data_IF_540320096867
#
_entry.id   IF_540320096867
#
_cell.length_a   1.000
_cell.length_b   1.000
_cell.length_c   1.000
_cell.angle_alpha   90.00
_cell.angle_beta   90.00
_cell.angle_gamma   90.00
#
_symmetry.space_group_name_H-M   'P 1'
#
loop_
_entity.id
_entity.type
_entity.pdbx_description
1 polymer ?
#
# COMPACT_ATOMS: atom_id res chain seq x y z
N UNK A 1 12.98 1.70 26.85
CA UNK A 1 11.48 1.35 26.27
C UNK A 1 11.48 0.46 25.75
N UNK A 2 11.36 -1.03 26.19
CA UNK A 2 11.28 -2.06 25.45
C UNK A 2 10.13 -2.70 25.04
N UNK A 3 9.34 -2.33 24.06
CA UNK A 3 8.18 -3.27 23.44
C UNK A 3 8.63 -4.43 23.49
N UNK A 4 7.93 -5.44 24.52
CA UNK A 4 7.73 -6.58 24.41
C UNK A 4 6.75 -7.17 23.54
N UNK A 5 6.69 -6.90 22.56
CA UNK A 5 5.57 -6.90 21.59
C UNK A 5 5.78 -8.75 21.88
N UNK A 6 4.71 -9.48 21.93
CA UNK A 6 4.29 -11.20 21.89
C UNK A 6 4.91 -11.51 20.34
N UNK A 7 5.62 -12.39 20.10
CA UNK A 7 5.45 -13.48 19.00
C UNK A 7 4.66 -14.20 19.04
N UNK A 8 4.06 -14.45 17.91
CA UNK A 8 3.11 -15.66 17.71
C UNK A 8 3.54 -16.78 17.31
N UNK A 9 3.33 -18.08 17.31
CA UNK A 9 3.59 -19.02 16.58
C UNK A 9 3.31 -19.10 15.53
N UNK A 10 3.41 -19.58 14.19
CA UNK A 10 3.44 -19.63 13.00
C UNK A 10 3.19 -20.85 12.57
N UNK A 11 2.05 -21.24 11.96
CA UNK A 11 1.89 -23.05 11.39
C UNK A 11 2.34 -23.15 10.08
N UNK A 12 3.49 -24.46 9.92
CA UNK A 12 4.02 -24.90 8.68
C UNK A 12 2.91 -25.36 7.78
N UNK A 13 3.05 -25.16 6.54
CA UNK A 13 2.41 -25.84 5.91
C UNK A 13 2.66 -26.61 4.94
N UNK A 14 2.62 -28.16 5.15
CA UNK A 14 2.57 -28.85 4.16
C UNK A 14 2.49 -30.45 4.41
N UNK A 15 1.41 -31.08 3.70
CA UNK A 15 0.68 -32.24 3.16
C UNK A 15 -0.19 -32.28 4.05
N UNK A 16 -1.51 -32.42 3.58
CA UNK A 16 -2.58 -32.82 4.50
C UNK A 16 -2.48 -33.88 5.13
N UNK A 17 -0.84 -34.78 5.16
CA UNK A 17 -1.23 -35.78 5.97
C UNK A 17 -0.09 -35.58 7.26
N UNK A 18 0.61 -34.57 7.26
CA UNK A 18 1.80 -34.27 8.66
C UNK A 18 0.84 -33.39 9.49
N UNK A 19 1.41 -33.66 10.96
CA UNK A 19 1.10 -32.95 12.32
C UNK A 19 1.75 -31.28 11.93
N UNK A 20 0.74 -30.43 12.90
CA UNK A 20 0.97 -29.03 12.29
C UNK A 20 2.54 -28.99 13.22
N UNK A 21 3.31 -28.57 12.50
CA UNK A 21 4.78 -27.99 12.85
C UNK A 21 4.56 -26.11 13.60
N UNK A 22 4.97 -25.56 14.11
CA UNK A 22 4.91 -24.71 14.40
C UNK A 22 6.25 -23.83 14.95
N UNK A 23 6.62 -22.52 14.03
CA UNK A 23 7.36 -21.53 14.85
C UNK A 23 7.28 -20.49 15.02
N UNK A 24 8.29 -19.59 15.51
CA UNK A 24 7.91 -18.45 16.43
C UNK A 24 8.16 -17.22 15.60
N UNK A 25 7.05 -16.67 14.88
CA UNK A 25 7.16 -15.32 14.00
C UNK A 25 9.11 -14.40 14.56
N UNK A 26 9.26 -13.85 13.29
CA UNK A 26 10.82 -14.18 12.99
C UNK A 26 10.39 -11.94 13.71
N UNK A 27 11.70 -11.36 14.83
CA UNK A 27 11.39 -10.19 15.06
C UNK A 27 11.19 -9.19 13.85
N UNK A 28 11.95 -9.79 12.66
CA UNK A 28 11.45 -8.59 11.33
C UNK A 28 10.16 -7.79 11.15
N UNK A 29 9.50 -9.08 11.29
CA UNK A 29 7.97 -8.88 10.96
C UNK A 29 7.28 -7.67 12.26
N UNK A 30 8.00 -7.70 13.27
CA UNK A 30 7.52 -6.60 13.75
C UNK A 30 8.13 -5.06 13.68
N UNK A 31 9.04 -5.19 13.02
CA UNK A 31 9.66 -3.84 12.85
C UNK A 31 8.84 -2.81 11.85
N UNK A 32 9.21 -1.53 12.15
CA UNK A 32 8.50 -0.25 12.04
C UNK A 32 8.02 -0.49 10.14
N UNK A 33 7.08 -0.01 9.68
CA UNK A 33 6.88 -0.07 8.34
C UNK A 33 6.97 1.76 7.84
N UNK A 34 7.88 1.75 6.77
CA UNK A 34 7.93 3.01 6.68
C UNK A 34 7.89 2.96 5.30
N UNK A 35 6.98 2.69 4.63
CA UNK A 35 6.62 3.10 2.62
C UNK A 35 7.63 4.36 2.36
N UNK A 36 7.47 5.70 2.95
CA UNK A 36 8.40 6.44 2.38
C UNK A 36 9.59 6.38 2.18
N UNK A 37 10.00 5.59 3.24
CA UNK A 37 11.15 5.16 2.90
C UNK A 37 11.51 4.24 2.33
N UNK A 38 10.86 3.07 1.88
CA UNK A 38 10.71 1.85 1.21
C UNK A 38 10.77 2.82 -0.22
N UNK A 39 9.59 3.64 -0.61
CA UNK A 39 9.66 4.26 -2.14
C UNK A 39 11.03 5.11 -2.23
N UNK A 40 11.70 5.88 -1.39
CA UNK A 40 12.55 6.44 -1.49
C UNK A 40 13.78 5.47 -2.25
N UNK A 41 13.94 4.55 -1.40
CA UNK A 41 15.25 3.41 -1.77
C UNK A 41 15.44 2.89 -2.90
N UNK A 42 13.76 2.49 -2.74
CA UNK A 42 13.10 1.81 -4.40
C UNK A 42 13.60 2.67 -5.89
N UNK A 43 13.54 3.85 -5.68
CA UNK A 43 13.52 4.91 -6.28
C UNK A 43 15.20 4.79 -6.91
N UNK A 44 16.01 4.48 -5.80
CA UNK A 44 17.17 5.11 -5.67
C UNK A 44 17.80 3.72 -6.63
N UNK A 45 17.85 2.51 -5.94
CA UNK A 45 17.86 1.44 -6.61
C UNK A 45 17.52 0.97 -7.83
N UNK A 46 16.37 1.20 -8.25
CA UNK A 46 15.82 1.41 -9.68
C UNK A 46 16.86 1.93 -10.48
N UNK A 47 17.15 3.08 -10.74
CA UNK A 47 17.95 3.60 -11.19
C UNK A 47 19.71 3.16 -11.43
N UNK A 48 19.94 2.54 -10.64
CA UNK A 48 21.40 1.49 -11.23
C UNK A 48 21.41 0.47 -12.21
N UNK A 49 19.67 0.20 -12.51
CA UNK A 49 20.16 -0.39 -13.78
C UNK A 49 19.86 -0.14 -15.01
N UNK A 50 19.91 1.72 -15.12
CA UNK A 50 19.59 2.53 -16.12
C UNK A 50 21.05 2.17 -17.32
N UNK A 51 20.54 1.74 -18.43
CA UNK A 51 21.93 1.72 -19.49
C UNK A 51 22.04 3.41 -20.08
N UNK A 52 23.52 4.07 -20.09
CA UNK A 52 23.44 5.20 -20.92
C UNK A 52 23.26 5.32 -22.06
N UNK A 53 22.67 6.63 -22.80
CA UNK A 53 21.96 6.87 -23.98
C UNK A 53 22.59 8.01 -24.43
N UNK A 54 23.20 8.89 -25.31
CA UNK A 54 23.09 9.87 -26.12
C UNK A 54 22.87 10.34 -26.76
N UNK A 55 22.83 10.90 -27.93
CA UNK A 55 22.48 11.82 -29.14
C UNK A 55 24.05 11.60 -29.69
N UNK A 56 24.35 11.29 -30.68
CA UNK A 56 25.22 11.85 -31.60
C UNK A 56 25.94 13.22 -31.10
N UNK A 57 27.30 13.75 -30.83
CA UNK A 57 27.56 15.16 -30.65
C UNK A 57 27.47 16.08 -31.60
N UNK A 58 27.70 15.72 -32.83
CA UNK A 58 27.37 16.68 -34.05
C UNK A 58 25.51 16.68 -34.89
N UNK A 59 25.14 16.33 -33.82
CA UNK A 59 23.31 15.89 -34.23
C UNK A 59 22.80 17.53 -34.33
N UNK A 60 22.47 18.03 -35.31
CA UNK A 60 21.88 19.55 -36.09
C UNK A 60 23.03 20.42 -35.97
N UNK A 61 24.02 20.00 -35.87
CA UNK A 61 25.66 20.92 -35.95
C UNK A 61 25.98 21.27 -37.10
N UNK A 62 25.62 20.45 -37.90
CA UNK A 62 26.16 20.14 -39.50
C UNK A 62 25.82 21.41 -40.34
N UNK A 63 24.78 21.79 -40.07
CA UNK A 63 24.09 23.02 -40.72
C UNK A 63 24.31 24.56 -39.76
N UNK A 64 24.52 25.43 -40.94
CA UNK A 64 24.25 27.04 -40.24
C UNK A 64 23.15 27.34 -40.77
N UNK A 65 22.39 28.15 -39.10
CA UNK A 65 21.24 28.64 -39.11
C UNK A 65 21.21 29.78 -37.80
N UNK A 66 20.84 30.58 -37.45
CA UNK A 66 20.19 31.39 -36.83
C UNK A 66 18.60 31.59 -36.31
N UNK A 67 18.38 31.79 -35.05
CA UNK A 67 16.82 31.73 -34.49
C UNK A 67 16.34 33.48 -34.80
N UNK A 68 14.65 33.15 -34.78
CA UNK A 68 14.09 34.37 -35.14
C UNK A 68 13.16 34.79 -33.89
N UNK A 69 13.23 34.29 -32.63
CA UNK A 69 12.62 34.67 -31.38
C UNK A 69 11.26 33.86 -31.06
N UNK A 70 11.22 34.12 -29.64
CA UNK A 70 9.46 33.09 -28.90
C UNK A 70 8.18 33.80 -29.18
N UNK A 71 7.20 33.04 -29.00
CA UNK A 71 5.42 33.56 -28.91
C UNK A 71 4.69 31.54 -28.88
N UNK A 72 4.77 30.56 -28.84
CA UNK A 72 4.48 29.47 -28.92
C UNK A 72 4.17 28.58 -28.18
N UNK A 73 3.02 28.13 -27.19
CA UNK A 73 3.55 27.44 -25.31
C UNK A 73 2.39 26.27 -25.72
N UNK A 74 2.61 25.34 -25.20
CA UNK A 74 1.67 24.14 -25.07
C UNK A 74 2.76 23.00 -24.30
N UNK A 75 2.10 22.73 -23.19
CA UNK A 75 2.56 21.17 -22.49
C UNK A 75 1.01 20.19 -22.04
N UNK A 76 1.88 19.10 -21.74
CA UNK A 76 0.93 17.92 -21.71
C UNK A 76 0.34 16.84 -20.71
N UNK A 77 -0.74 16.32 -20.76
CA UNK A 77 -1.09 14.44 -20.10
C UNK A 77 -1.42 14.38 -18.90
N UNK A 78 -2.00 13.37 -18.41
CA UNK A 78 -2.43 13.38 -17.51
C UNK A 78 -2.28 11.67 -16.75
N UNK A 79 -2.83 11.35 -15.82
CA UNK A 79 -2.04 9.68 -14.95
C UNK A 79 -3.38 8.71 -14.21
N UNK A 80 -2.95 7.91 -13.99
CA UNK A 80 -4.24 6.56 -13.71
C UNK A 80 -3.77 5.54 -12.52
N UNK A 81 -4.43 5.13 -11.41
CA UNK A 81 -3.76 4.25 -10.17
C UNK A 81 -4.24 3.14 -10.75
N UNK A 82 -3.96 2.59 -9.49
CA UNK A 82 -2.79 1.04 -9.23
C UNK A 82 -3.75 -0.37 -8.47
N UNK A 83 -3.44 -1.41 -9.03
CA UNK A 83 -3.85 -2.67 -8.14
C UNK A 83 -3.10 -3.76 -7.44
N UNK A 84 -3.47 -4.85 -6.65
CA UNK A 84 -2.94 -5.47 -6.04
C UNK A 84 -2.95 -7.07 -6.32
N UNK A 85 -3.05 -7.82 -5.14
CA UNK A 85 -2.75 -9.64 -5.14
C UNK A 85 -4.32 -10.05 -5.06
N UNK A 86 -4.21 -11.18 -5.21
CA UNK A 86 -5.84 -12.22 -4.66
C UNK A 86 -4.64 -13.07 -3.64
N UNK A 87 -6.10 -12.93 -2.53
CA UNK A 87 -4.85 -13.88 -1.66
C UNK A 87 -6.16 -14.10 -0.16
N UNK A 88 -7.59 -14.02 -0.89
CA UNK A 88 -8.39 -14.67 0.01
C UNK A 88 -8.58 -15.35 0.87
N UNK A 89 -8.12 -16.89 -0.10
CA UNK A 89 -8.32 -18.39 0.11
C UNK A 89 -7.04 -18.65 1.00
N UNK A 90 -5.45 -18.12 1.02
CA UNK A 90 -4.94 -18.57 1.61
C UNK A 90 -5.32 -18.66 3.23
N UNK A 91 -4.46 -19.27 3.47
CA UNK A 91 -4.78 -20.41 5.02
C UNK A 91 -4.49 -19.08 6.31
N UNK A 92 -3.16 -18.71 6.17
CA UNK A 92 -2.34 -18.04 6.72
C UNK A 92 -1.18 -17.05 6.24
N UNK A 93 -1.12 -16.02 7.06
CA UNK A 93 0.02 -14.97 6.90
C UNK A 93 0.75 -14.44 8.19
N UNK A 94 2.22 -14.70 8.12
CA UNK A 94 3.18 -15.18 6.82
C UNK A 94 2.35 -16.38 6.63
N UNK A 95 2.65 -16.52 5.30
CA UNK A 95 2.17 -18.65 5.04
C UNK A 95 3.85 -18.87 4.55
N UNK A 96 4.33 -19.96 5.14
CA UNK A 96 5.43 -20.27 6.19
C UNK A 96 5.26 -22.18 5.30
N UNK A 97 5.79 -22.50 4.54
CA UNK A 97 5.91 -24.20 3.85
C UNK A 97 6.91 -24.58 4.46
N UNK A 98 6.83 -26.43 4.51
CA UNK A 98 7.97 -27.07 4.64
C UNK A 98 8.88 -27.16 3.19
N UNK A 99 10.40 -27.47 3.93
CA UNK A 99 11.83 -27.15 3.28
C UNK A 99 11.40 -28.29 2.41
N UNK A 100 10.51 -29.20 1.96
CA UNK A 100 10.44 -30.27 1.07
C UNK A 100 10.21 -29.58 -0.09
N UNK A 101 9.16 -28.71 -0.40
CA UNK A 101 9.30 -27.57 -1.57
C UNK A 101 10.52 -27.01 -1.77
N UNK A 102 11.79 -26.98 -1.40
CA UNK A 102 12.85 -26.73 -1.92
C UNK A 102 13.51 -28.11 -2.81
N UNK A 103 13.43 -28.96 -3.04
CA UNK A 103 13.68 -30.59 -3.79
C UNK A 103 12.76 -30.52 -4.61
N UNK A 104 11.83 -29.04 -5.08
CA UNK A 104 10.56 -29.67 -6.47
C UNK A 104 11.35 -29.54 -7.52
N UNK A 105 11.70 -30.59 -8.54
CA UNK A 105 12.29 -30.42 -9.95
C UNK A 105 11.79 -29.78 -10.71
N UNK A 106 10.92 -30.30 -10.80
CA UNK A 106 9.12 -30.37 -11.79
C UNK A 106 8.72 -29.24 -12.08
N UNK A 107 8.08 -28.26 -12.82
CA UNK A 107 7.32 -27.19 -13.06
C UNK A 107 5.94 -27.56 -12.69
N UNK A 108 5.37 -28.99 -13.09
CA UNK A 108 4.36 -29.91 -12.65
C UNK A 108 3.84 -29.75 -11.25
N UNK A 109 5.00 -30.31 -10.63
CA UNK A 109 5.18 -30.39 -9.23
C UNK A 109 4.85 -29.12 -7.93
N UNK A 110 5.35 -27.83 -8.58
CA UNK A 110 5.34 -26.43 -8.30
C UNK A 110 3.94 -26.15 -8.67
N UNK A 111 3.74 -26.47 -9.36
CA UNK A 111 1.83 -25.91 -9.82
C UNK A 111 0.85 -26.57 -8.69
N UNK A 112 1.24 -28.03 -8.70
CA UNK A 112 0.02 -28.58 -7.68
C UNK A 112 0.40 -28.07 -6.65
N UNK A 113 1.61 -27.83 -5.94
CA UNK A 113 1.73 -27.35 -4.43
C UNK A 113 1.34 -25.86 -4.32
N UNK A 114 1.20 -25.17 -5.58
CA UNK A 114 0.41 -23.56 -5.75
C UNK A 114 -1.28 -23.79 -5.75
N UNK A 115 -1.56 -24.77 -6.22
CA UNK A 115 -2.74 -24.96 -5.65
C UNK A 115 -3.41 -25.72 -4.69
N UNK A 116 -2.80 -26.23 -3.79
CA UNK A 116 -2.72 -27.47 -2.71
C UNK A 116 -2.65 -25.57 -1.46
N UNK A 117 -1.90 -25.20 -1.94
CA UNK A 117 -1.73 -23.47 -0.99
C UNK A 117 -2.38 -22.56 -1.25
N UNK A 118 -3.76 -22.92 -2.15
CA UNK A 118 -4.62 -21.72 -2.50
C UNK A 118 -3.97 -20.40 -3.39
N UNK A 119 -2.84 -20.15 -3.54
CA UNK A 119 -2.07 -19.41 -3.88
C UNK A 119 -2.03 -18.96 -5.69
N UNK A 120 -2.85 -20.15 -6.24
CA UNK A 120 -3.00 -20.49 -7.70
C UNK A 120 -4.30 -19.09 -8.04
N UNK A 121 -5.26 -18.58 -7.46
CA UNK A 121 -5.95 -17.44 -8.12
C UNK A 121 -5.14 -16.14 -8.44
N UNK A 122 -3.78 -15.72 -7.51
CA UNK A 122 -2.86 -14.52 -8.14
C UNK A 122 -2.47 -14.90 -9.43
N UNK A 123 -1.88 -16.30 -9.47
CA UNK A 123 -1.37 -16.84 -10.93
C UNK A 123 -2.53 -17.16 -11.98
N UNK A 124 -3.08 -16.80 -11.84
CA UNK A 124 -4.37 -16.83 -12.50
C UNK A 124 -4.76 -15.40 -12.70
N UNK A 125 -4.37 -14.78 -11.64
CA UNK A 125 -4.51 -13.03 -12.20
C UNK A 125 -3.55 -12.41 -13.28
N UNK A 126 -2.18 -12.85 -12.82
CA UNK A 126 -1.05 -12.72 -13.68
C UNK A 126 -1.27 -13.24 -15.15
N UNK A 127 -1.97 -14.47 -15.61
CA UNK A 127 -2.06 -15.04 -16.69
C UNK A 127 -2.96 -13.98 -17.38
N UNK A 128 -3.89 -13.76 -16.88
CA UNK A 128 -5.37 -12.72 -17.55
C UNK A 128 -4.81 -11.58 -17.83
N UNK A 129 -3.60 -10.93 -16.91
CA UNK A 129 -3.13 -10.07 -17.19
C UNK A 129 -2.29 -9.73 -18.52
N UNK A 130 -1.48 -10.52 -18.63
CA UNK A 130 -0.69 -10.88 -20.30
C UNK A 130 -1.46 -9.96 -20.85
N UNK A 131 -0.85 -8.84 -21.71
CA UNK A 131 -0.60 -7.67 -22.80
C UNK A 131 -0.14 -6.68 -23.23
N UNK A 132 0.00 -6.76 -24.95
CA UNK A 132 0.33 -5.80 -25.30
C UNK A 132 1.23 -4.15 -24.49
N UNK A 133 2.25 -4.05 -24.50
CA UNK A 133 2.46 -3.03 -23.85
C UNK A 133 2.21 -1.70 -25.00
N UNK A 134 1.34 -0.56 -24.26
CA UNK A 134 0.69 0.79 -24.94
C UNK A 134 2.26 1.14 -25.31
N UNK A 135 2.20 2.06 -26.55
CA UNK A 135 3.42 2.51 -26.90
C UNK A 135 5.01 2.20 -28.08
N UNK A 136 5.77 2.97 -27.61
CA UNK A 136 7.18 2.72 -28.55
C UNK A 136 8.06 1.55 -28.02
N UNK A 137 7.30 1.12 -26.42
CA UNK A 137 8.11 0.46 -25.55
C UNK A 137 7.93 -1.02 -26.23
N UNK A 138 7.17 -1.25 -27.21
CA UNK A 138 6.76 -2.71 -28.34
C UNK A 138 8.34 -2.85 -29.07
N UNK A 139 8.70 -1.60 -29.51
CA UNK A 139 10.00 -1.91 -30.31
C UNK A 139 11.54 -1.94 -29.88
N UNK A 140 11.07 -1.93 -28.21
CA UNK A 140 12.72 -1.60 -27.76
C UNK A 140 12.66 -2.71 -26.64
N UNK A 141 12.86 -3.92 -26.97
CA UNK A 141 12.13 -5.68 -26.54
C UNK A 141 11.86 -5.79 -25.54
N UNK A 142 10.26 -4.91 -25.17
CA UNK A 142 9.48 -4.56 -23.65
C UNK A 142 7.91 -4.67 -24.31
N UNK A 143 8.09 -5.69 -25.58
CA UNK A 143 6.56 -5.99 -25.89
C UNK A 143 5.40 -6.19 -24.93
N UNK A 144 5.29 -7.27 -24.18
CA UNK A 144 4.71 -7.64 -23.42
C UNK A 144 5.06 -7.05 -22.19
N UNK A 145 3.77 -6.71 -21.32
CA UNK A 145 3.37 -6.90 -19.91
C UNK A 145 2.55 -7.59 -19.00
N UNK A 146 3.02 -7.87 -17.81
CA UNK A 146 2.27 -9.10 -16.83
C UNK A 146 2.05 -7.72 -15.48
N UNK A 147 1.42 -8.49 -14.39
CA UNK A 147 1.26 -8.26 -12.89
C UNK A 147 2.30 -9.28 -12.90
N UNK A 148 2.77 -8.82 -11.56
CA UNK A 148 3.71 -9.79 -10.72
C UNK A 148 3.08 -10.60 -9.92
N UNK A 149 3.25 -11.60 -9.36
CA UNK A 149 2.81 -12.59 -8.59
C UNK A 149 3.25 -13.18 -7.34
N UNK A 150 2.75 -13.86 -6.66
CA UNK A 150 3.96 -14.58 -5.15
C UNK A 150 5.21 -14.20 -5.53
N UNK A 151 5.97 -14.06 -4.42
CA UNK A 151 7.66 -14.41 -4.28
C UNK A 151 7.53 -15.33 -3.64
N UNK A 152 8.28 -16.63 -3.52
CA UNK A 152 8.90 -17.50 -3.21
C UNK A 152 10.21 -17.24 -2.66
N UNK A 153 10.60 -17.68 -1.22
CA UNK A 153 11.50 -17.28 -0.45
C UNK A 153 12.05 -18.69 0.41
N UNK A 154 13.56 -18.97 0.04
CA UNK A 154 13.94 -20.69 0.14
C UNK A 154 15.16 -19.91 0.97
N UNK A 155 15.78 -20.88 1.28
CA UNK A 155 16.98 -21.04 2.12
C UNK A 155 17.85 -21.63 1.51
N UNK A 156 17.89 -22.87 0.68
CA UNK A 156 19.04 -23.70 -0.24
C UNK A 156 18.34 -23.79 -1.26
N UNK A 157 18.70 -23.40 -2.46
CA UNK A 157 18.70 -24.13 -3.62
C UNK A 157 18.58 -25.22 -4.12
N UNK A 158 17.48 -26.28 -3.57
CA UNK A 158 17.73 -27.92 -4.02
C UNK A 158 17.40 -27.81 -5.61
N UNK A 159 17.03 -27.23 -6.34
CA UNK A 159 16.57 -27.09 -7.64
C UNK A 159 14.53 -26.15 -7.53
N UNK A 160 14.54 -25.39 -6.32
CA UNK A 160 13.35 -25.11 -6.82
C UNK A 160 13.25 -23.89 -7.70
N UNK A 161 14.71 -23.08 -7.65
CA UNK A 161 15.14 -21.88 -8.53
C UNK A 161 14.43 -22.15 -10.32
N UNK A 162 14.57 -23.48 -10.41
CA UNK A 162 14.56 -24.41 -11.91
C UNK A 162 12.61 -24.19 -11.78
N UNK A 163 12.39 -25.34 -10.85
CA UNK A 163 10.82 -25.67 -11.06
C UNK A 163 9.87 -24.26 -11.09
N UNK A 164 10.10 -23.11 -10.54
CA UNK A 164 8.92 -22.39 -10.24
C UNK A 164 9.24 -20.81 -11.57
N UNK A 165 11.06 -21.36 -12.28
CA UNK A 165 10.83 -20.12 -12.63
C UNK A 165 9.74 -19.44 -14.37
N UNK A 166 9.36 -20.83 -14.32
CA UNK A 166 8.45 -20.98 -16.20
C UNK A 166 7.37 -20.76 -15.37
N UNK A 167 6.69 -20.46 -14.43
CA UNK A 167 5.32 -19.95 -13.80
C UNK A 167 5.27 -18.20 -13.64
N UNK A 168 4.62 -18.08 -14.74
CA UNK A 168 4.47 -16.42 -14.95
C UNK A 168 4.20 -15.48 -13.84
N UNK A 169 4.74 -14.54 -13.11
CA UNK A 169 4.47 -13.60 -12.28
C UNK A 169 5.24 -14.39 -11.50
N UNK A 170 5.65 -15.59 -10.99
CA UNK A 170 6.06 -15.83 -9.65
C UNK A 170 7.85 -15.70 -9.68
N UNK A 171 8.23 -15.32 -8.85
CA UNK A 171 9.70 -14.33 -8.43
C UNK A 171 10.19 -15.88 -7.77
N UNK A 172 11.58 -16.27 -7.83
CA UNK A 172 12.27 -16.60 -6.55
C UNK A 172 13.08 -16.38 -5.70
N UNK A 173 13.66 -16.13 -4.68
CA UNK A 173 14.64 -15.28 -4.01
C UNK A 173 15.61 -16.41 -2.86
N UNK A 174 16.77 -16.10 -2.63
CA UNK A 174 17.29 -16.81 -1.45
C UNK A 174 17.06 -15.64 -0.20
N UNK A 175 16.58 -16.42 0.95
CA UNK A 175 16.36 -15.71 2.01
C UNK A 175 18.31 -14.63 2.29
N UNK A 176 18.97 -14.66 2.02
CA UNK A 176 20.50 -14.32 2.52
C UNK A 176 20.49 -13.19 1.55
N UNK A 177 20.04 -13.16 0.45
CA UNK A 177 19.92 -12.18 -0.94
C UNK A 177 18.94 -11.39 -1.35
N UNK A 178 18.45 -11.25 0.30
CA UNK A 178 16.76 -10.05 -0.52
C UNK A 178 16.79 -9.09 -1.03
N UNK A 179 16.03 -8.76 -2.06
CA UNK A 179 16.29 -7.61 -2.95
C UNK A 179 14.73 -6.61 -2.81
N UNK A 180 14.93 -5.35 -2.34
CA UNK A 180 14.30 -4.66 -2.84
C UNK A 180 13.62 -4.47 -3.79
N UNK A 181 14.00 -4.10 -4.95
CA UNK A 181 13.05 -4.51 -5.63
C UNK A 181 11.78 -5.44 -6.56
N UNK A 182 11.99 -7.15 -5.79
CA UNK A 182 11.04 -7.80 -5.64
C UNK A 182 10.43 -7.84 -4.87
N UNK A 183 10.75 -7.15 -3.48
CA UNK A 183 10.17 -7.37 -1.84
C UNK A 183 8.91 -6.38 -2.28
N UNK A 184 9.30 -5.16 -3.18
CA UNK A 184 8.23 -4.15 -3.11
C UNK A 184 8.19 -3.52 -4.63
N UNK A 185 7.81 -4.35 -5.71
CA UNK A 185 7.64 -3.71 -7.08
C UNK A 185 7.10 -2.23 -7.20
N UNK A 186 7.97 -1.54 -7.74
CA UNK A 186 7.41 -0.01 -8.01
C UNK A 186 7.24 0.62 -6.47
N UNK A 187 7.94 0.30 -5.44
CA UNK A 187 7.69 1.18 -4.35
C UNK A 187 6.72 1.10 -3.27
N UNK A 188 5.61 -0.35 -3.96
CA UNK A 188 4.79 -0.44 -2.74
C UNK A 188 5.08 -1.54 -2.18
N UNK A 189 5.02 -1.36 -0.79
CA UNK A 189 5.11 -2.44 0.44
C UNK A 189 3.86 -3.25 0.17
N UNK A 190 4.27 -4.55 0.66
CA UNK A 190 2.92 -5.69 0.77
C UNK A 190 2.94 -6.37 -0.51
N UNK A 191 4.07 -6.78 -0.51
CA UNK A 191 3.86 -8.44 -2.37
C UNK A 191 3.42 -9.48 -1.33
N UNK A 192 2.99 -10.22 -2.03
CA UNK A 192 2.53 -11.71 -1.30
C UNK A 192 3.80 -12.17 -1.55
N UNK A 193 4.22 -13.02 -0.24
CA UNK A 193 5.35 -13.88 -0.02
C UNK A 193 4.92 -15.12 0.70
N UNK A 194 5.74 -16.28 -0.15
CA UNK A 194 5.75 -17.60 0.56
C UNK A 194 7.25 -18.31 1.14
N UNK A 195 7.57 -18.37 2.02
CA UNK A 195 8.55 -18.41 2.74
C UNK A 195 8.78 -20.48 3.06
N UNK A 196 9.65 -20.58 2.66
CA UNK A 196 10.38 -21.91 3.36
C UNK A 196 10.28 -22.15 4.52
N UNK A 197 10.00 -22.89 5.08
CA UNK A 197 10.69 -23.43 6.66
C UNK A 197 11.96 -22.96 7.31
N UNK A 198 13.06 -23.80 6.61
CA UNK A 198 14.26 -23.04 6.84
C UNK A 198 14.75 -21.55 6.48
N UNK A 199 13.75 -20.95 5.27
CA UNK A 199 14.09 -19.49 5.03
C UNK A 199 13.94 -18.64 6.03
N UNK A 200 12.35 -19.01 6.83
CA UNK A 200 11.57 -18.21 7.88
C UNK A 200 12.34 -18.47 9.65
N UNK A 201 13.40 -19.45 9.52
CA UNK A 201 13.86 -19.79 11.01
C UNK A 201 15.01 -18.94 11.00
N UNK A 202 16.23 -19.04 9.70
CA UNK A 202 17.56 -18.19 9.13
C UNK A 202 17.11 -16.47 9.56
N UNK A 203 15.84 -15.63 9.38
CA UNK A 203 15.17 -14.89 9.38
C UNK A 203 16.27 -13.86 10.81
N UNK A 204 15.73 -14.79 11.83
CA UNK A 204 16.21 -13.70 13.15
C UNK A 204 17.34 -14.09 12.92
N UNK A 205 18.37 -14.99 12.57
CA UNK A 205 20.01 -14.88 12.77
C UNK A 205 20.52 -13.76 11.67
N UNK A 206 19.82 -13.67 10.77
CA UNK A 206 19.68 -12.56 9.45
C UNK A 206 20.09 -11.15 9.75
N UNK A 207 18.87 -10.87 10.65
CA UNK A 207 18.51 -9.69 11.26
C UNK A 207 18.51 -9.18 12.61
N UNK A 208 18.84 -10.43 13.24
CA UNK A 208 18.62 -9.93 14.94
C UNK A 208 17.16 -9.76 15.47
N UNK A 209 17.09 -9.67 16.69
CA UNK A 209 15.75 -8.60 17.52
C UNK A 209 16.58 -8.10 18.21
N UNK A 210 15.40 -6.96 18.42
CA UNK A 210 15.86 -5.95 19.50
C UNK A 210 16.81 -6.09 20.64
N UNK A 211 16.40 -7.07 21.25
CA UNK A 211 17.65 -7.90 22.59
C UNK A 211 19.05 -8.35 21.83
N UNK A 212 19.25 -9.04 20.75
CA UNK A 212 19.98 -9.59 19.70
C UNK A 212 20.16 -9.27 18.64
N UNK A 213 21.83 -8.54 18.37
CA UNK A 213 22.00 -8.04 17.59
C UNK A 213 22.13 -9.45 15.88
N UNK A 214 22.25 -8.81 14.78
CA UNK A 214 22.68 -9.72 13.80
C UNK A 214 23.55 -10.72 13.72
N UNK A 215 23.38 -12.06 13.22
CA UNK A 215 25.08 -12.39 13.46
C UNK A 215 25.54 -12.93 12.17
N UNK A 216 24.93 -12.52 11.40
CA UNK A 216 25.25 -11.90 9.80
C UNK A 216 25.89 -10.63 8.93
N UNK A 217 25.34 -9.29 10.05
CA UNK A 217 25.43 -8.25 9.35
C UNK A 217 25.79 -7.60 10.63
N UNK A 218 27.69 -7.68 10.46
CA UNK A 218 27.91 -6.32 11.33
C UNK A 218 27.56 -5.25 11.64
N UNK A 219 27.15 -4.79 12.89
CA UNK A 219 26.78 -3.86 13.52
C UNK A 219 25.27 -3.07 13.09
N UNK A 220 24.61 -4.17 12.74
CA UNK A 220 23.00 -3.77 12.20
C UNK A 220 22.09 -4.65 13.54
N UNK A 221 21.32 -3.51 13.84
CA UNK A 221 20.22 -4.38 14.50
C UNK A 221 18.69 -3.35 14.37
N UNK A 222 17.72 -4.02 14.74
CA UNK A 222 16.58 -3.79 14.17
C UNK A 222 15.63 -2.10 14.07
N UNK A 223 15.25 -1.61 13.35
CA UNK A 223 15.16 -0.28 13.90
C UNK A 223 13.74 0.05 15.11
N UNK A 224 14.03 1.00 15.95
CA UNK A 224 13.06 1.36 16.82
C UNK A 224 11.96 1.87 16.43
N UNK A 225 10.48 1.38 16.46
CA UNK A 225 9.59 1.96 16.68
C UNK A 225 9.37 3.37 17.48
N UNK A 226 8.78 4.06 16.70
CA UNK A 226 9.03 5.46 17.30
C UNK A 226 7.62 5.63 18.33
N UNK A 227 6.54 4.82 18.07
CA UNK A 227 5.23 4.85 18.85
C UNK A 227 5.37 3.30 19.40
N UNK A 228 5.17 2.94 20.61
CA UNK A 228 4.70 1.78 21.05
C UNK A 228 3.86 0.93 20.47
N UNK A 229 2.25 1.69 21.04
CA UNK A 229 1.36 1.58 20.15
C UNK A 229 0.65 1.83 19.49
N UNK A 230 0.14 1.66 18.01
CA UNK A 230 -0.10 2.03 16.69
C UNK A 230 -1.68 2.14 16.78
N UNK A 231 -2.10 1.97 17.82
CA UNK A 231 -3.47 1.49 17.30
C UNK A 231 -4.24 3.16 18.22
N UNK A 232 -4.49 4.15 17.89
CA UNK A 232 -4.93 5.53 18.67
C UNK A 232 -6.02 4.92 18.27
N UNK A 233 -6.48 4.37 17.76
CA UNK A 233 -8.80 4.07 18.31
C UNK A 233 -8.54 3.59 19.68
N UNK A 234 -7.94 2.78 20.10
CA UNK A 234 -7.90 2.29 21.52
C UNK A 234 -7.11 3.28 22.32
N UNK A 235 -6.29 3.46 22.00
CA UNK A 235 -5.48 4.63 22.89
C UNK A 235 -6.64 6.16 23.58
N UNK A 236 -7.37 6.41 22.06
CA UNK A 236 -8.11 7.57 22.44
C UNK A 236 -9.81 7.39 22.75
N UNK A 237 -9.72 5.89 23.40
CA UNK A 237 -10.97 5.57 23.80
C UNK A 237 -10.52 4.94 25.34
N UNK A 238 -9.42 5.07 25.83
CA UNK A 238 -9.09 4.70 27.04
C UNK A 238 -9.36 5.51 27.99
N UNK A 239 -10.07 4.82 29.37
CA UNK A 239 -10.54 5.57 30.16
C UNK A 239 -9.59 6.42 30.68
N UNK A 240 -8.68 6.56 30.87
CA UNK A 240 -7.46 7.25 31.35
C UNK A 240 -7.68 8.72 30.56
N UNK A 241 -7.38 8.92 29.50
CA UNK A 241 -8.17 9.56 28.33
C UNK A 241 -9.21 10.31 28.47
N UNK A 242 -10.27 9.60 28.23
CA UNK A 242 -11.49 10.06 28.38
C UNK A 242 -12.06 10.58 29.83
N UNK A 243 -11.38 10.37 31.23
CA UNK A 243 -12.12 11.26 32.54
C UNK A 243 -11.31 12.29 32.26
N UNK A 244 -10.38 12.62 31.22
CA UNK A 244 -9.66 14.30 31.52
C UNK A 244 -10.25 14.73 30.78
N UNK A 245 -10.68 14.65 29.42
CA UNK A 245 -11.30 14.96 28.35
C UNK A 245 -12.80 15.90 28.68
N UNK A 246 -13.10 17.09 28.26
CA UNK A 246 -14.32 17.82 28.24
C UNK A 246 -14.96 17.40 27.36
N UNK A 247 -16.13 17.60 27.35
CA UNK A 247 -17.29 17.05 26.33
C UNK A 247 -17.61 17.72 24.71
N UNK A 248 -17.67 17.13 23.86
CA UNK A 248 -17.31 17.59 22.45
C UNK A 248 -18.32 18.29 22.22
N UNK A 249 -18.06 19.36 21.61
CA UNK A 249 -18.61 20.25 21.10
C UNK A 249 -19.45 20.09 19.44
N UNK A 250 -20.52 19.51 19.76
CA UNK A 250 -20.66 18.77 18.17
C UNK A 250 -21.97 19.97 16.98
N UNK A 251 -22.05 21.19 17.74
CA UNK A 251 -23.00 22.46 17.45
C UNK A 251 -22.11 22.92 15.97
N UNK A 252 -22.62 22.42 14.68
CA UNK A 252 -21.66 23.13 13.52
C UNK A 252 -22.74 24.25 13.52
N UNK A 253 -22.32 25.71 13.86
CA UNK A 253 -22.74 26.46 13.76
C UNK A 253 -22.89 27.22 11.78
N UNK A 254 -23.78 27.04 11.05
CA UNK A 254 -23.61 27.80 9.73
C UNK A 254 -23.82 28.80 9.41
N UNK A 255 -23.08 29.35 8.38
CA UNK A 255 -23.49 31.36 8.01
C UNK A 255 -25.31 31.22 7.96
N UNK A 256 -26.03 32.02 8.35
CA UNK A 256 -27.20 32.38 8.17
C UNK A 256 -27.73 33.38 7.00
N UNK A 257 -28.22 33.19 6.07
CA UNK A 257 -28.89 34.11 5.32
C UNK A 257 -29.32 34.84 5.89
N UNK A 258 -28.69 36.45 5.96
CA UNK A 258 -29.27 37.77 6.36
C UNK A 258 -31.07 37.85 5.68
N UNK A 259 -31.84 37.50 6.20
CA UNK A 259 -33.40 37.41 5.43
C UNK A 259 -33.70 39.15 5.48
N UNK A 260 -34.02 39.73 4.68
CA UNK A 260 -34.44 41.30 4.72
C UNK A 260 -36.07 41.24 5.90
N UNK A 261 -35.84 41.60 7.15
CA UNK A 261 -37.31 41.95 7.64
C UNK A 261 -38.43 42.29 7.32
N UNK A 262 -37.94 43.60 6.22
CA UNK A 262 -39.55 44.43 5.90
C UNK A 262 -39.72 43.33 4.62
N UNK A 263 -39.16 42.70 4.05
CA UNK A 263 -39.87 41.78 3.31
C UNK A 263 -39.69 40.14 3.93
N UNK A 264 -39.78 39.77 5.02
CA UNK A 264 -39.75 38.51 4.85
C UNK A 264 -40.21 38.66 6.64
N UNK A 265 -41.78 38.61 6.84
CA UNK A 265 -42.58 38.79 8.19
C UNK A 265 -42.17 37.75 9.52
N UNK A 266 -41.75 36.44 9.26
CA UNK A 266 -41.36 35.52 10.36
C UNK A 266 -40.18 36.36 10.65
N UNK A 267 -39.03 36.88 9.97
CA UNK A 267 -37.84 37.40 10.24
C UNK A 267 -38.15 38.71 11.06
N UNK A 268 -39.22 39.25 10.87
CA UNK A 268 -39.69 40.67 11.33
C UNK A 268 -40.16 40.77 12.60
N UNK A 269 -40.92 39.18 12.63
CA UNK A 269 -41.26 39.13 14.20
C UNK A 269 -40.81 38.11 14.67
N UNK A 270 -39.52 37.32 14.49
CA UNK A 270 -38.75 36.94 15.24
C UNK A 270 -37.92 38.34 15.93
N UNK A 271 -37.24 39.46 15.11
CA UNK A 271 -36.77 40.46 15.90
C UNK A 271 -37.89 41.46 16.30
N UNK A 272 -38.87 41.56 16.28
CA UNK A 272 -39.95 42.74 16.81
C UNK A 272 -41.05 41.94 17.12
N UNK A 273 -41.89 41.02 17.81
CA UNK A 273 -42.82 40.50 17.72
C UNK A 273 -44.13 41.74 17.57
N UNK A 274 -43.87 43.12 18.20
CA UNK A 274 -44.85 43.98 18.28
C UNK A 274 -45.21 44.16 16.73
N UNK A 275 -44.56 44.01 15.57
CA UNK A 275 -45.05 44.64 14.12
C UNK A 275 -46.10 43.60 13.75
N UNK A 276 -46.47 42.18 14.83
CA UNK A 276 -47.68 41.73 14.33
C UNK A 276 -49.06 42.83 14.82
N UNK A 277 -48.93 43.47 15.89
CA UNK A 277 -50.13 44.08 16.45
C UNK A 277 -50.11 45.17 15.63
N UNK A 278 -48.82 46.10 15.25
CA UNK A 278 -49.35 47.20 14.66
C UNK A 278 -49.77 46.80 13.19
N UNK A 279 -49.53 46.17 12.21
CA UNK A 279 -49.64 45.57 10.83
C UNK A 279 -51.29 45.31 10.88
N UNK A 280 -51.62 44.26 12.16
CA UNK A 280 -53.38 44.18 12.29
C UNK A 280 -54.07 45.19 12.62
N UNK A 281 -53.44 45.83 13.26
CA UNK A 281 -54.35 47.37 13.60
C UNK A 281 -54.81 47.96 12.35
N UNK A 282 -53.39 48.45 11.53
CA UNK A 282 -52.70 48.98 10.23
C UNK A 282 -54.45 48.23 9.37
N UNK A 283 -54.92 47.02 9.15
CA UNK A 283 -55.17 46.27 8.35
C UNK A 283 -57.17 46.61 8.99
N UNK A 284 -56.81 46.16 9.76
CA UNK A 284 -58.55 46.47 10.32
C UNK A 284 -58.82 48.34 10.19
N UNK A 285 -58.03 49.12 10.22
CA UNK A 285 -57.94 50.51 10.42
C UNK A 285 -58.23 51.29 8.59
N UNK A 286 -57.52 50.41 7.47
CA UNK A 286 -58.12 50.31 6.21
C UNK A 286 -59.04 50.06 5.95
N UNK A 287 -59.76 48.32 6.35
CA UNK A 287 -60.58 48.22 5.54
C UNK A 287 -62.23 48.40 6.36
N UNK A 288 -62.02 49.02 7.50
CA UNK A 288 -63.10 49.93 8.06
C UNK A 288 -63.11 51.40 7.01
N UNK A 289 -62.13 51.50 6.62
CA UNK A 289 -62.27 53.13 5.70
C UNK A 289 -62.49 52.81 4.20
N UNK A 290 -62.49 51.55 4.13
CA UNK A 290 -62.75 51.33 2.16
C UNK A 290 -64.40 50.36 2.12
N UNK A 291 -65.21 50.46 3.72
CA UNK A 291 -66.15 50.03 4.23
C UNK A 291 -67.29 51.40 4.25
N UNK A 292 -66.81 52.58 4.04
CA UNK A 292 -67.25 53.68 3.98
C UNK A 292 -67.46 53.87 2.83
#
# INVERSE_FOLDING_TARGET
MSLSTARPLVTVHFDKSESPKTISLPAIFKAPIRPDVVNFIHQQVSMNHRQPYAVSKEAGHQTSAESWGTGRAVARIPRVRGGGHLVQEVPEFPLVVSDKVQGLQKTKEAVAFLRQVKAWSDIKKVVQSQRLRAGVGKMRNRRHVQRRGPLIIYGNDGGISRAFRNIPGVDVMNVKNLNLLKLAPGGHVGRFIIWTESAFEQLDALWGTWRKESEEKKGYNLPMPKMANTDLARLLKSDEIRKVLRAPKRRVIRKVKKLNPLKNTRVMLKLNPYAAVTKRAAILKKSRVAKK
#
